data_IF_035072579515
#
_entry.id   IF_035072579515
#
_cell.length_a   1.000
_cell.length_b   1.000
_cell.length_c   1.000
_cell.angle_alpha   90.00
_cell.angle_beta   90.00
_cell.angle_gamma   90.00
#
_symmetry.space_group_name_H-M   'P 1'
#
loop_
_entity.id
_entity.type
_entity.pdbx_description
1 polymer ?
#
# COMPACT_ATOMS: atom_id res chain seq x y z
N UNK A 1 28.80 25.20 47.32
CA UNK A 1 28.28 25.10 48.42
C UNK A 1 27.10 24.38 49.12
N UNK A 2 26.63 23.15 49.32
CA UNK A 2 26.20 23.02 50.51
C UNK A 2 24.65 22.54 50.24
N UNK A 3 24.67 21.36 50.45
CA UNK A 3 24.06 20.48 51.19
C UNK A 3 22.32 20.43 51.31
N UNK A 4 22.00 19.31 51.12
CA UNK A 4 21.38 18.39 52.22
C UNK A 4 20.61 18.39 53.43
N UNK A 5 18.99 18.04 53.72
CA UNK A 5 19.15 16.55 53.78
C UNK A 5 17.80 16.47 54.53
N UNK A 6 16.99 15.35 54.63
CA UNK A 6 15.76 14.59 54.88
C UNK A 6 15.82 14.83 56.42
N UNK A 7 14.70 14.70 57.00
CA UNK A 7 13.83 13.91 57.95
C UNK A 7 12.59 14.65 58.62
N UNK A 8 11.71 13.65 58.50
CA UNK A 8 10.93 12.28 59.46
C UNK A 8 10.36 12.84 60.38
N UNK A 9 9.10 12.23 61.08
CA UNK A 9 8.08 12.34 61.77
C UNK A 9 8.10 12.49 62.87
N UNK A 10 7.28 13.14 64.06
CA UNK A 10 6.82 12.14 64.88
C UNK A 10 5.52 11.94 65.04
N UNK A 11 4.40 10.73 65.92
CA UNK A 11 3.85 10.17 67.22
C UNK A 11 3.65 11.19 67.93
N UNK A 12 2.34 10.99 68.90
CA UNK A 12 1.90 9.46 69.33
C UNK A 12 0.51 10.22 70.00
N UNK A 13 -0.37 9.15 70.26
CA UNK A 13 -1.42 8.86 71.06
C UNK A 13 -3.00 9.73 71.46
N UNK A 14 -3.62 8.76 72.41
CA UNK A 14 -4.96 8.73 73.10
C UNK A 14 -6.15 8.52 72.64
N UNK A 15 -6.88 7.06 72.54
CA UNK A 15 -6.69 7.23 73.98
C UNK A 15 -8.03 5.55 74.30
N UNK A 16 -8.05 4.26 74.79
CA UNK A 16 -9.15 3.59 74.97
C UNK A 16 -9.97 3.78 76.19
N UNK A 17 -11.33 3.33 75.47
CA UNK A 17 -12.24 3.05 76.44
C UNK A 17 -13.11 1.69 75.96
N UNK A 18 -13.34 0.90 77.02
CA UNK A 18 -13.87 -0.41 77.24
C UNK A 18 -15.15 -0.51 77.86
N UNK A 19 -16.26 -0.81 77.31
CA UNK A 19 -17.56 -1.08 77.67
C UNK A 19 -18.08 -2.27 77.18
N UNK A 20 -18.48 -3.82 78.05
CA UNK A 20 -19.03 -4.72 77.91
C UNK A 20 -20.59 -4.65 77.43
N UNK A 21 -21.15 -5.41 76.67
CA UNK A 21 -22.14 -6.30 77.02
C UNK A 21 -22.79 -7.24 76.10
N UNK A 22 -22.62 -8.33 75.80
CA UNK A 22 -23.47 -9.46 75.09
C UNK A 22 -24.44 -8.91 74.81
N UNK A 23 -25.14 -9.38 73.42
CA UNK A 23 -26.18 -10.35 73.09
C UNK A 23 -26.82 -10.48 71.53
N UNK A 24 -27.17 -11.40 70.72
CA UNK A 24 -27.59 -11.28 69.62
C UNK A 24 -27.35 -11.78 68.39
N UNK A 25 -27.28 -12.72 67.56
CA UNK A 25 -27.20 -13.15 66.46
C UNK A 25 -28.04 -12.16 65.19
N UNK A 26 -27.73 -12.04 64.21
CA UNK A 26 -27.86 -11.56 63.07
C UNK A 26 -27.00 -10.96 62.24
N UNK A 27 -26.62 -12.25 61.20
CA UNK A 27 -25.47 -11.45 59.88
C UNK A 27 -26.00 -10.24 58.98
N UNK A 28 -25.10 -9.07 59.12
CA UNK A 28 -25.33 -8.25 58.37
C UNK A 28 -24.84 -8.35 57.16
N UNK A 29 -26.19 -8.33 55.99
CA UNK A 29 -25.91 -8.51 54.76
C UNK A 29 -24.72 -7.53 53.85
N UNK A 30 -23.60 -8.03 53.62
CA UNK A 30 -22.80 -7.51 53.32
C UNK A 30 -22.83 -7.36 51.96
N UNK A 31 -23.07 -6.27 51.53
CA UNK A 31 -22.99 -6.25 49.97
C UNK A 31 -21.69 -5.71 49.14
N UNK A 32 -21.33 -7.35 48.86
CA UNK A 32 -20.22 -7.39 48.43
C UNK A 32 -20.57 -6.54 47.12
N UNK A 33 -20.05 -5.45 46.76
CA UNK A 33 -19.75 -5.16 45.51
C UNK A 33 -18.93 -5.56 44.74
N UNK A 34 -19.70 -6.59 43.88
CA UNK A 34 -18.90 -7.29 42.59
C UNK A 34 -17.95 -6.55 41.64
N UNK A 35 -16.97 -6.54 41.52
CA UNK A 35 -15.76 -5.88 40.73
C UNK A 35 -16.33 -6.44 39.79
N UNK A 36 -16.66 -5.59 38.58
CA UNK A 36 -16.94 -5.84 37.24
C UNK A 36 -15.91 -6.69 36.53
N UNK A 37 -16.27 -7.89 35.92
CA UNK A 37 -15.08 -9.32 35.49
C UNK A 37 -14.60 -8.58 34.32
N UNK A 38 -13.45 -7.61 34.39
CA UNK A 38 -12.56 -7.32 33.10
C UNK A 38 -12.66 -8.64 32.11
N UNK A 39 -13.93 -8.20 31.24
CA UNK A 39 -13.81 -9.43 30.12
C UNK A 39 -12.60 -9.25 29.79
N UNK A 40 -11.39 -10.20 30.06
CA UNK A 40 -10.11 -10.29 28.84
C UNK A 40 -10.24 -10.56 27.27
N UNK A 41 -10.43 -9.22 26.89
CA UNK A 41 -10.41 -9.88 25.25
C UNK A 41 -9.54 -10.00 25.03
N UNK A 42 -9.68 -11.51 24.90
CA UNK A 42 -8.75 -12.12 24.32
C UNK A 42 -7.91 -11.88 22.72
N UNK A 43 -7.49 -11.78 22.72
CA UNK A 43 -6.48 -11.18 21.45
C UNK A 43 -6.99 -12.09 20.16
N UNK A 44 -7.89 -12.01 19.74
CA UNK A 44 -7.61 -12.55 18.19
C UNK A 44 -6.81 -11.94 17.60
N UNK A 45 -5.76 -13.72 17.34
CA UNK A 45 -4.70 -13.44 16.66
C UNK A 45 -4.98 -13.10 15.54
N UNK A 46 -4.78 -11.76 14.92
CA UNK A 46 -4.39 -11.59 13.07
C UNK A 46 -3.76 -12.66 12.26
N UNK A 47 -4.42 -12.59 11.28
CA UNK A 47 -3.71 -13.34 10.74
C UNK A 47 -2.41 -12.61 10.36
N UNK A 48 -0.74 -12.90 9.92
CA UNK A 48 0.13 -12.86 9.72
C UNK A 48 0.40 -12.89 8.25
N UNK A 49 0.50 -12.21 7.32
CA UNK A 49 0.84 -11.93 5.67
C UNK A 49 2.47 -11.58 5.60
N UNK A 50 3.31 -12.52 4.76
CA UNK A 50 4.20 -11.93 4.19
C UNK A 50 4.56 -11.84 2.69
N UNK A 51 4.80 -10.72 2.50
CA UNK A 51 4.38 -10.24 1.02
C UNK A 51 5.74 -10.02 0.34
N UNK A 52 6.54 -10.11 -1.03
CA UNK A 52 7.65 -9.56 -1.19
C UNK A 52 6.70 -9.02 -2.83
N UNK A 53 7.16 -7.86 -2.60
CA UNK A 53 7.13 -7.03 -4.38
C UNK A 53 8.65 -7.27 -5.33
N UNK A 54 8.68 -7.65 -6.42
CA UNK A 54 9.67 -7.57 -7.53
C UNK A 54 8.94 -6.22 -8.38
N UNK A 55 9.46 -4.98 -7.93
CA UNK A 55 8.84 -3.63 -9.21
C UNK A 55 9.97 -2.47 -9.19
N UNK A 56 8.82 -1.26 -8.51
CA UNK A 56 9.35 -0.35 -8.35
C UNK A 56 8.92 1.16 -7.62
N UNK A 57 8.66 2.08 -7.87
CA UNK A 57 8.12 3.15 -7.28
C UNK A 57 6.74 2.70 -7.36
N UNK A 58 5.61 2.38 -8.63
CA UNK A 58 4.55 1.68 -8.17
C UNK A 58 4.12 0.75 -6.99
N UNK A 59 4.80 -0.11 -6.93
CA UNK A 59 4.90 -1.11 -5.93
C UNK A 59 5.23 -0.36 -4.62
N UNK A 60 5.87 0.50 -4.81
CA UNK A 60 5.92 1.62 -3.34
C UNK A 60 4.81 2.17 -2.70
N UNK A 61 4.15 2.72 -4.05
CA UNK A 61 3.79 3.44 -3.85
C UNK A 61 1.93 2.79 -3.58
N UNK A 62 1.71 1.67 -3.68
CA UNK A 62 0.65 0.69 -3.77
C UNK A 62 0.54 -0.03 -2.50
N UNK A 63 1.88 -0.05 -1.81
CA UNK A 63 2.29 -0.83 -0.53
C UNK A 63 2.80 0.03 0.77
N UNK A 64 2.29 1.67 0.29
CA UNK A 64 3.19 2.69 1.59
C UNK A 64 2.03 3.02 2.62
N UNK A 65 0.91 2.62 2.63
CA UNK A 65 -0.05 2.32 3.83
C UNK A 65 -0.47 1.22 4.25
N UNK A 66 -0.05 0.19 3.44
CA UNK A 66 -0.21 -1.40 4.01
C UNK A 66 0.01 -1.60 5.48
N UNK A 67 1.31 -1.50 5.68
CA UNK A 67 1.28 -1.81 7.05
C UNK A 67 0.25 -0.87 8.19
N UNK A 68 -0.37 0.44 7.71
CA UNK A 68 -0.96 0.89 8.62
C UNK A 68 -2.67 0.35 8.46
N UNK A 69 -2.76 -0.03 7.63
CA UNK A 69 -3.51 -0.90 7.14
C UNK A 69 -3.94 -2.04 7.82
N UNK A 70 -3.22 -2.81 7.79
CA UNK A 70 -2.90 -4.39 8.72
C UNK A 70 -3.06 -4.07 10.15
N UNK A 71 -2.02 -2.65 10.85
CA UNK A 71 -2.10 -3.01 11.86
C UNK A 71 -3.30 -2.37 12.57
N UNK A 72 -4.25 -1.55 11.36
CA UNK A 72 -6.16 -0.93 11.97
C UNK A 72 -6.46 -2.34 11.89
N UNK A 73 -6.69 -3.16 11.19
CA UNK A 73 -7.89 -4.68 11.04
C UNK A 73 -6.93 -5.72 11.88
N UNK A 74 -5.86 -5.68 13.17
CA UNK A 74 -5.63 -6.58 13.91
C UNK A 74 -4.48 -7.07 12.94
N UNK A 75 -4.09 -7.21 11.74
CA UNK A 75 -3.49 -8.64 10.98
C UNK A 75 -1.88 -7.60 11.12
N UNK A 76 -0.78 -8.79 10.89
CA UNK A 76 0.34 -8.63 10.60
C UNK A 76 0.89 -8.39 9.36
N UNK A 77 1.51 -7.41 8.98
CA UNK A 77 2.45 -7.56 7.64
C UNK A 77 3.75 -7.62 8.19
N UNK A 78 4.54 -8.47 6.89
CA UNK A 78 6.16 -9.08 6.95
C UNK A 78 6.52 -8.19 5.23
N UNK A 79 6.79 -7.12 5.01
CA UNK A 79 7.07 -6.49 3.63
C UNK A 79 8.45 -6.45 3.37
N UNK A 80 8.92 -7.11 1.93
CA UNK A 80 9.99 -7.59 1.30
C UNK A 80 10.03 -6.44 0.01
N UNK A 81 10.74 -6.12 -0.57
CA UNK A 81 11.38 -4.99 -1.83
C UNK A 81 12.06 -5.72 -2.59
N UNK A 82 12.15 -6.22 -3.52
CA UNK A 82 13.05 -5.87 -4.67
C UNK A 82 12.82 -4.81 -5.65
N UNK A 83 13.45 -3.32 -5.12
CA UNK A 83 12.97 -1.96 -6.05
C UNK A 83 13.80 -1.28 -6.93
N UNK A 84 13.30 -0.77 -7.89
CA UNK A 84 15.00 -0.37 -8.60
C UNK A 84 13.65 0.74 -9.54
N UNK A 85 14.02 1.97 -9.44
CA UNK A 85 12.84 3.03 -10.05
C UNK A 85 13.03 2.99 -11.63
N UNK A 86 11.57 2.75 -11.94
CA UNK A 86 11.39 2.95 -13.53
C UNK A 86 11.60 2.08 -13.99
N UNK A 87 12.18 0.66 -12.67
CA UNK A 87 12.58 -0.90 -13.64
C UNK A 87 11.01 -1.30 -14.14
N UNK A 88 11.49 -1.84 -15.59
CA UNK A 88 10.76 -3.21 -15.93
C UNK A 88 11.10 -4.61 -15.87
N UNK A 89 10.14 -5.38 -16.20
CA UNK A 89 9.89 -6.68 -15.91
C UNK A 89 11.83 -7.24 -16.57
N UNK A 90 11.90 -7.03 -17.90
CA UNK A 90 13.21 -7.27 -18.49
C UNK A 90 14.24 -6.97 -17.52
N UNK A 91 14.59 -5.53 -16.87
CA UNK A 91 15.69 -5.52 -16.17
C UNK A 91 16.16 -6.43 -14.79
N UNK A 92 14.51 -6.77 -14.00
CA UNK A 92 14.28 -7.75 -12.87
C UNK A 92 15.04 -8.65 -12.85
N UNK A 93 14.75 -9.59 -14.27
CA UNK A 93 14.96 -10.27 -14.77
C UNK A 93 16.81 -10.43 -15.25
N UNK A 94 17.14 -9.42 -16.26
CA UNK A 94 18.56 -9.30 -16.06
C UNK A 94 19.42 -9.30 -15.25
N UNK A 95 18.82 -8.51 -13.75
CA UNK A 95 19.51 -8.67 -12.66
C UNK A 95 19.56 -10.21 -11.79
N UNK A 96 18.34 -10.63 -12.45
CA UNK A 96 18.45 -12.37 -11.55
C UNK A 96 19.53 -13.31 -12.48
N UNK A 97 19.61 -12.89 -13.84
CA UNK A 97 20.62 -13.58 -14.30
C UNK A 97 22.16 -13.65 -14.56
N UNK A 98 22.11 -12.19 -13.95
CA UNK A 98 23.61 -11.64 -13.55
C UNK A 98 23.67 -12.32 -12.39
N UNK A 99 22.98 -11.61 -11.54
CA UNK A 99 23.70 -12.74 -9.90
C UNK A 99 23.31 -14.09 -10.01
N UNK A 100 23.14 -14.76 -10.87
CA UNK A 100 23.25 -16.44 -11.44
C UNK A 100 24.53 -16.87 -11.98
N UNK A 101 24.94 -15.92 -12.39
CA UNK A 101 26.35 -16.01 -12.99
C UNK A 101 27.55 -16.09 -12.44
N UNK A 102 27.43 -14.49 -11.59
CA UNK A 102 28.50 -14.15 -10.06
C UNK A 102 27.11 -13.78 -9.53
N UNK A 103 26.73 -13.79 -8.00
CA UNK A 103 26.52 -13.96 -6.61
C UNK A 103 26.97 -12.27 -6.23
N UNK A 104 28.12 -11.81 -6.74
CA UNK A 104 28.98 -10.48 -6.57
C UNK A 104 28.76 -9.50 -7.51
N UNK A 105 27.97 -9.77 -8.70
CA UNK A 105 28.28 -8.67 -9.54
C UNK A 105 27.18 -7.37 -9.41
N UNK A 106 27.29 -6.61 -8.83
CA UNK A 106 26.43 -5.45 -8.47
C UNK A 106 25.28 -5.24 -9.41
N UNK A 107 25.98 -5.62 -10.85
CA UNK A 107 24.28 -5.44 -11.80
C UNK A 107 23.13 -6.32 -11.21
N UNK A 108 23.73 -7.72 -10.69
CA UNK A 108 22.35 -8.52 -9.88
C UNK A 108 22.03 -8.22 -8.81
N UNK A 109 22.66 -7.32 -8.43
CA UNK A 109 22.34 -6.83 -6.58
C UNK A 109 21.11 -5.74 -6.51
N UNK A 110 20.02 -5.79 -5.47
CA UNK A 110 19.31 -5.04 -5.02
C UNK A 110 19.72 -4.27 -3.25
N UNK A 111 19.56 -3.39 -2.84
CA UNK A 111 19.42 -2.51 -1.93
C UNK A 111 20.94 -1.64 -1.92
N UNK A 112 20.95 -0.35 -1.20
CA UNK A 112 21.98 0.33 -1.43
C UNK A 112 22.96 0.05 0.08
N UNK A 113 22.56 -0.75 1.29
CA UNK A 113 23.24 -0.61 2.37
C UNK A 113 22.93 -2.40 2.73
N UNK A 114 22.42 -2.97 2.51
CA UNK A 114 22.62 -4.49 2.64
C UNK A 114 22.18 -4.83 0.55
N UNK A 115 23.52 -5.49 0.10
CA UNK A 115 23.06 -5.68 -0.88
C UNK A 115 23.02 -6.97 -1.11
N UNK A 116 21.80 -7.49 -2.11
CA UNK A 116 21.88 -9.19 -2.06
C UNK A 116 21.18 -9.38 -3.34
N UNK A 117 21.13 -10.50 -3.97
CA UNK A 117 20.46 -11.25 -5.35
C UNK A 117 19.31 -11.41 -5.01
N UNK A 118 18.45 -11.30 -5.61
CA UNK A 118 16.74 -11.86 -5.76
C UNK A 118 16.47 -13.22 -5.90
N UNK A 119 17.16 -13.88 -5.61
CA UNK A 119 17.88 -15.74 -5.07
C UNK A 119 17.17 -15.29 -3.73
N UNK A 120 18.17 -14.51 -3.13
CA UNK A 120 18.47 -14.30 -1.46
C UNK A 120 17.53 -14.16 -0.83
N UNK A 121 16.96 -13.06 -1.37
CA UNK A 121 15.74 -11.91 -1.20
C UNK A 121 14.40 -13.00 -1.10
N UNK A 122 14.31 -13.71 -2.02
CA UNK A 122 12.86 -14.80 -2.27
C UNK A 122 13.27 -15.60 -1.12
N UNK A 123 14.22 -16.35 -1.12
CA UNK A 123 14.73 -17.20 0.29
C UNK A 123 14.93 -16.80 1.62
N UNK A 124 14.65 -15.50 1.74
CA UNK A 124 15.10 -14.93 3.05
C UNK A 124 14.02 -15.18 4.08
N UNK A 125 12.59 -15.44 3.70
CA UNK A 125 11.33 -15.58 4.52
C UNK A 125 10.80 -16.25 3.77
N UNK A 126 9.47 -17.28 4.84
CA UNK A 126 8.61 -17.65 4.05
C UNK A 126 7.90 -17.18 3.37
N UNK A 127 8.10 -16.17 2.52
CA UNK A 127 6.60 -15.42 1.64
C UNK A 127 5.66 -15.80 1.08
N UNK A 128 4.06 -15.69 1.79
CA UNK A 128 2.88 -16.17 1.27
C UNK A 128 2.77 -15.92 -0.10
N UNK A 129 3.70 -14.23 -0.40
CA UNK A 129 2.47 -13.88 -1.65
C UNK A 129 4.10 -13.01 -2.38
N UNK A 130 4.12 -13.33 -3.50
CA UNK A 130 5.23 -12.08 -4.40
C UNK A 130 4.68 -11.73 -5.44
N UNK A 131 4.32 -10.16 -5.53
CA UNK A 131 4.24 -9.43 -7.06
C UNK A 131 4.82 -9.48 -7.90
N UNK A 132 4.60 -9.41 -9.21
CA UNK A 132 5.19 -8.66 -10.57
C UNK A 132 4.20 -7.92 -11.31
N UNK A 133 5.05 -6.67 -11.72
CA UNK A 133 4.33 -5.78 -12.55
C UNK A 133 5.44 -4.92 -13.52
N UNK A 134 4.92 -4.60 -14.29
CA UNK A 134 5.83 -3.78 -15.34
C UNK A 134 5.90 -2.59 -14.70
N UNK A 135 7.11 -1.62 -15.81
CA UNK A 135 7.22 -0.41 -15.58
C UNK A 135 6.00 0.39 -16.25
N UNK A 136 5.40 1.36 -15.19
CA UNK A 136 4.43 2.04 -16.12
C UNK A 136 4.01 2.66 -17.48
N UNK A 137 5.30 2.97 -18.03
CA UNK A 137 5.49 3.63 -19.37
C UNK A 137 5.24 2.36 -20.31
N UNK A 138 5.26 1.20 -20.21
CA UNK A 138 5.39 -0.15 -21.06
C UNK A 138 4.21 -1.21 -20.47
N UNK A 139 3.23 -0.65 -19.97
CA UNK A 139 2.22 -1.23 -19.05
C UNK A 139 1.33 -1.91 -19.77
N UNK A 140 0.84 -0.86 -20.98
CA UNK A 140 0.01 -0.80 -21.99
C UNK A 140 0.24 -2.10 -23.01
N UNK A 141 1.70 -1.98 -23.33
CA UNK A 141 2.34 -3.08 -24.32
C UNK A 141 2.02 -4.46 -24.07
N UNK A 142 1.83 -5.40 -23.82
CA UNK A 142 1.98 -6.72 -23.94
C UNK A 142 2.85 -7.51 -23.97
N UNK A 143 3.87 -7.37 -25.55
CA UNK A 143 4.93 -7.44 -25.96
C UNK A 143 5.92 -7.33 -25.20
N UNK A 144 6.06 -6.29 -24.50
CA UNK A 144 7.08 -5.97 -23.02
C UNK A 144 7.14 -6.94 -21.92
N UNK A 145 5.84 -7.26 -21.69
CA UNK A 145 6.02 -8.79 -20.93
C UNK A 145 6.54 -9.60 -21.26
N UNK A 146 6.64 -10.62 -22.33
CA UNK A 146 7.31 -11.56 -22.50
C UNK A 146 8.47 -11.23 -22.98
N UNK A 147 9.52 -12.35 -22.95
CA UNK A 147 9.47 -13.49 -22.01
C UNK A 147 9.51 -13.31 -20.39
N UNK A 148 9.72 -12.03 -20.01
CA UNK A 148 10.32 -11.89 -19.02
C UNK A 148 9.23 -12.06 -17.42
N UNK A 149 7.72 -11.77 -17.71
CA UNK A 149 7.00 -12.02 -16.72
C UNK A 149 7.25 -13.76 -16.39
N UNK A 150 7.32 -14.60 -17.56
CA UNK A 150 6.95 -15.88 -17.30
C UNK A 150 8.16 -16.48 -16.45
N UNK A 151 9.33 -15.92 -16.83
CA UNK A 151 11.05 -15.93 -16.26
C UNK A 151 10.64 -15.79 -14.84
N UNK A 152 10.31 -14.50 -14.75
CA UNK A 152 10.23 -14.20 -13.32
C UNK A 152 9.54 -15.04 -12.25
N UNK A 153 8.32 -15.36 -12.76
CA UNK A 153 7.08 -16.37 -12.52
C UNK A 153 7.91 -17.78 -12.09
N UNK A 154 8.52 -18.20 -12.74
CA UNK A 154 9.06 -19.69 -12.89
C UNK A 154 10.45 -19.32 -11.48
N UNK A 155 11.10 -18.73 -11.91
CA UNK A 155 12.61 -18.07 -11.31
C UNK A 155 11.91 -17.86 -9.41
N UNK A 156 10.60 -17.27 -9.45
CA UNK A 156 9.86 -17.27 -8.05
C UNK A 156 9.54 -18.19 -7.19
N UNK A 157 8.54 -19.00 -8.40
CA UNK A 157 8.27 -20.47 -7.75
C UNK A 157 9.41 -21.49 -7.37
N UNK A 158 10.23 -21.74 -7.91
CA UNK A 158 11.71 -22.63 -7.56
C UNK A 158 12.71 -21.73 -6.11
N UNK A 159 12.16 -20.60 -6.13
CA UNK A 159 13.44 -19.79 -4.94
C UNK A 159 12.13 -19.51 -3.70
N UNK A 160 11.43 -19.36 -3.83
CA UNK A 160 9.90 -18.98 -2.60
C UNK A 160 8.90 -20.24 -3.27
N UNK A 161 8.45 -21.01 -3.28
CA UNK A 161 7.53 -22.44 -3.52
C UNK A 161 6.55 -22.68 -2.68
N UNK A 162 6.58 -21.68 -1.58
CA UNK A 162 5.68 -21.50 -0.82
C UNK A 162 5.10 -20.59 -0.94
N UNK A 163 5.00 -19.45 -1.94
CA UNK A 163 4.64 -18.56 -2.26
C UNK A 163 3.56 -18.37 -3.20
N UNK A 164 2.12 -17.94 -3.04
CA UNK A 164 1.54 -17.41 -4.56
C UNK A 164 2.09 -16.37 -5.17
N UNK A 165 2.52 -16.44 -6.48
CA UNK A 165 2.67 -15.25 -7.14
C UNK A 165 1.77 -14.80 -7.39
N UNK A 166 1.42 -13.43 -7.71
CA UNK A 166 0.79 -12.54 -8.25
C UNK A 166 0.89 -11.33 -9.21
N UNK A 167 0.13 -11.08 -9.90
CA UNK A 167 0.27 -9.87 -10.76
C UNK A 167 -0.21 -8.56 -10.25
N UNK A 168 0.74 -7.84 -9.96
CA UNK A 168 0.24 -6.83 -9.55
C UNK A 168 -0.10 -5.61 -10.76
N UNK A 169 -1.33 -5.47 -11.34
CA UNK A 169 -1.82 -4.18 -12.48
C UNK A 169 -2.27 -3.02 -11.92
N UNK A 170 -1.20 -2.19 -12.92
CA UNK A 170 -0.53 -0.58 -12.25
C UNK A 170 -1.60 0.01 -12.81
N UNK A 171 -1.64 1.54 -12.86
CA UNK A 171 -2.42 1.99 -13.08
C UNK A 171 -2.60 2.79 -14.37
N UNK A 172 -3.38 4.00 -15.03
CA UNK A 172 -3.45 4.54 -16.25
C UNK A 172 -2.79 6.09 -15.38
N UNK A 173 -2.42 7.45 -16.28
CA UNK A 173 -1.95 8.22 -15.98
C UNK A 173 -2.57 9.20 -15.62
N UNK A 174 -2.67 10.16 -15.14
CA UNK A 174 -3.55 11.17 -15.11
C UNK A 174 -4.03 11.80 -16.27
N UNK A 175 -5.71 12.20 -16.56
CA UNK A 175 -6.11 12.67 -17.68
C UNK A 175 -5.29 13.90 -18.55
N UNK A 176 -4.60 14.90 -17.55
CA UNK A 176 -3.85 15.76 -18.28
C UNK A 176 -2.15 15.54 -18.06
N UNK A 177 -1.89 14.14 -18.10
CA UNK A 177 -0.75 14.34 -18.08
C UNK A 177 -0.34 14.51 -19.41
N UNK A 178 1.35 15.36 -20.04
CA UNK A 178 1.40 15.63 -20.74
C UNK A 178 1.42 14.43 -21.97
N UNK A 179 1.87 13.07 -21.29
CA UNK A 179 2.30 12.27 -22.38
C UNK A 179 0.71 12.17 -23.33
N UNK A 180 -0.13 12.33 -23.22
CA UNK A 180 -1.50 12.72 -23.70
C UNK A 180 -1.44 14.07 -24.74
N UNK A 181 -1.22 14.80 -24.32
CA UNK A 181 -0.97 16.02 -25.48
C UNK A 181 -0.20 16.18 -26.69
N UNK A 182 0.35 14.88 -27.11
CA UNK A 182 1.69 14.57 -27.70
C UNK A 182 0.96 13.93 -28.76
N UNK A 183 1.86 13.64 -29.87
CA UNK A 183 1.52 12.48 -30.94
C UNK A 183 2.36 11.23 -30.33
N UNK A 184 1.67 10.01 -30.06
CA UNK A 184 2.06 9.28 -29.24
C UNK A 184 3.14 8.25 -30.96
N UNK A 185 3.76 7.10 -30.47
CA UNK A 185 3.82 6.24 -31.63
C UNK A 185 2.94 5.59 -31.69
N UNK A 186 3.09 5.15 -32.66
CA UNK A 186 1.83 3.53 -32.82
C UNK A 186 2.16 2.64 -31.83
N UNK A 187 0.43 2.52 -31.15
CA UNK A 187 0.44 1.67 -30.22
C UNK A 187 0.55 2.16 -29.18
N UNK A 188 1.17 3.57 -28.37
CA UNK A 188 1.12 4.18 -27.23
C UNK A 188 -0.26 4.33 -26.90
N UNK A 189 -0.93 4.73 -26.24
CA UNK A 189 -2.33 5.23 -25.27
C UNK A 189 -2.21 6.66 -25.79
N UNK A 190 -2.98 7.25 -26.13
CA UNK A 190 -3.47 8.85 -26.59
C UNK A 190 -4.06 9.33 -24.64
N UNK A 191 -4.88 8.75 -24.84
CA UNK A 191 -5.77 9.09 -23.12
C UNK A 191 -5.91 8.30 -22.03
N UNK A 192 -5.96 8.36 -20.73
CA UNK A 192 -6.36 8.40 -19.89
C UNK A 192 -6.71 6.70 -19.73
N UNK A 193 -8.36 6.63 -20.53
CA UNK A 193 -9.00 5.79 -20.64
C UNK A 193 -8.22 4.31 -21.72
N UNK A 194 -7.94 5.07 -23.08
CA UNK A 194 -6.74 3.87 -23.82
C UNK A 194 -5.82 3.35 -22.48
N UNK A 195 -5.20 4.21 -22.27
CA UNK A 195 -4.09 3.53 -21.26
C UNK A 195 -4.48 2.35 -20.25
N UNK A 196 -5.31 2.81 -19.71
CA UNK A 196 -6.22 1.74 -19.16
C UNK A 196 -6.68 0.70 -19.54
N UNK A 197 -7.52 0.51 -20.70
CA UNK A 197 -7.99 -0.70 -21.22
C UNK A 197 -6.68 -1.38 -21.68
N UNK A 198 -5.83 -0.83 -22.41
CA UNK A 198 -4.31 -1.52 -22.92
C UNK A 198 -3.68 -2.14 -21.42
N UNK A 199 -3.43 -1.57 -20.56
CA UNK A 199 -2.64 -2.13 -19.27
C UNK A 199 -3.62 -3.13 -19.01
N UNK A 200 -4.92 -3.04 -19.15
CA UNK A 200 -5.63 -3.97 -17.97
C UNK A 200 -5.84 -5.44 -18.98
N UNK A 201 -6.02 -5.06 -20.40
CA UNK A 201 -5.78 -6.30 -20.82
C UNK A 201 -4.44 -6.99 -20.89
N UNK A 202 -2.95 -6.20 -21.12
CA UNK A 202 -1.64 -6.72 -21.20
C UNK A 202 -1.84 -7.46 -19.59
N UNK A 203 -2.29 -7.12 -18.68
CA UNK A 203 -1.68 -7.54 -17.21
C UNK A 203 -2.95 -9.01 -17.56
N UNK A 204 -3.95 -8.79 -17.46
CA UNK A 204 -5.16 -9.95 -17.56
C UNK A 204 -4.27 -10.93 -18.33
N UNK A 205 -4.32 -11.04 -19.37
CA UNK A 205 -3.48 -11.92 -20.62
C UNK A 205 -2.31 -12.29 -19.87
N UNK A 206 -1.76 -11.95 -19.22
CA UNK A 206 -0.23 -11.94 -18.70
C UNK A 206 -0.35 -13.27 -17.45
N UNK A 207 -1.41 -12.36 -16.72
CA UNK A 207 -1.82 -13.23 -15.46
C UNK A 207 -2.55 -14.70 -16.08
N UNK A 208 -3.08 -14.66 -17.18
CA UNK A 208 -4.36 -15.92 -17.56
C UNK A 208 -2.90 -17.07 -18.30
N UNK A 209 -2.07 -16.34 -18.58
CA UNK A 209 -0.71 -17.25 -19.87
C UNK A 209 -0.07 -17.95 -17.97
N UNK A 210 0.32 -16.86 -17.14
CA UNK A 210 1.19 -17.20 -15.55
C UNK A 210 0.08 -18.75 -14.96
N UNK A 211 -1.43 -18.26 -14.95
CA UNK A 211 -2.02 -18.95 -14.63
C UNK A 211 -2.04 -18.70 -12.88
N UNK A 212 -2.39 -17.23 -12.61
CA UNK A 212 -2.06 -16.27 -11.38
C UNK A 212 -3.25 -15.09 -11.57
N UNK A 213 -3.52 -14.62 -10.28
CA UNK A 213 -4.33 -14.06 -10.12
C UNK A 213 -4.02 -12.15 -9.96
N UNK A 214 -4.83 -11.32 -10.51
CA UNK A 214 -4.47 -10.07 -10.54
C UNK A 214 -4.90 -9.55 -9.13
N UNK A 215 -3.85 -8.53 -8.71
CA UNK A 215 -4.27 -7.23 -7.40
C UNK A 215 -4.41 -5.88 -8.41
N UNK A 216 -5.97 -5.64 -8.36
CA UNK A 216 -6.67 -4.96 -9.85
C UNK A 216 -6.52 -3.50 -8.78
N UNK A 217 -5.37 -2.92 -8.75
CA UNK A 217 -5.46 -1.61 -8.21
C UNK A 217 -5.54 -0.71 -9.46
N UNK A 218 -5.38 -0.75 -10.57
CA UNK A 218 -5.73 -0.20 -11.95
C UNK A 218 -7.11 -0.36 -12.27
N UNK A 219 -7.60 -1.15 -11.91
CA UNK A 219 -9.28 -1.37 -11.80
C UNK A 219 -9.82 -0.36 -10.62
N UNK A 220 -9.65 -0.13 -9.62
CA UNK A 220 -9.60 0.84 -8.14
C UNK A 220 -9.23 2.18 -8.80
N UNK A 221 -8.19 2.37 -9.48
CA UNK A 221 -7.75 3.90 -9.68
C UNK A 221 -9.26 4.38 -10.83
N UNK A 222 -8.73 3.88 -11.99
CA UNK A 222 -9.81 3.83 -12.77
C UNK A 222 -11.56 4.39 -12.41
N UNK A 223 -11.98 3.52 -11.56
CA UNK A 223 -13.28 3.64 -10.92
C UNK A 223 -13.21 5.02 -10.11
N UNK A 224 -12.20 5.25 -9.16
CA UNK A 224 -12.29 6.31 -8.47
C UNK A 224 -12.15 7.80 -9.43
N UNK A 225 -11.28 7.39 -10.55
CA UNK A 225 -11.08 8.95 -11.71
C UNK A 225 -12.21 9.06 -12.51
N UNK A 226 -13.03 8.14 -12.51
CA UNK A 226 -14.33 8.18 -13.72
C UNK A 226 -15.30 8.61 -12.68
N UNK A 227 -15.36 8.36 -11.25
CA UNK A 227 -16.56 8.73 -10.73
C UNK A 227 -17.30 10.37 -10.90
N UNK A 228 -18.44 10.76 -10.61
CA UNK A 228 -18.59 12.12 -11.16
C UNK A 228 -18.52 13.03 -10.15
N UNK A 229 -18.61 12.35 -8.69
CA UNK A 229 -18.46 13.23 -7.84
C UNK A 229 -16.80 13.81 -7.26
N UNK A 230 -16.18 12.38 -6.91
CA UNK A 230 -15.10 12.28 -6.58
C UNK A 230 -13.68 12.02 -7.99
N UNK A 231 -13.96 12.04 -8.72
CA UNK A 231 -13.22 11.88 -9.94
C UNK A 231 -12.32 13.22 -10.05
N UNK A 232 -10.45 13.32 -10.15
CA UNK A 232 -10.16 14.19 -10.65
C UNK A 232 -10.84 15.11 -11.94
N UNK A 233 -10.80 16.22 -11.67
CA UNK A 233 -10.99 17.01 -13.16
C UNK A 233 -9.81 17.82 -13.42
N UNK A 234 -9.58 17.96 -14.82
CA UNK A 234 -8.35 19.42 -15.02
C UNK A 234 -9.30 20.64 -14.77
N UNK A 235 -8.50 21.14 -14.53
CA UNK A 235 -8.41 23.40 -13.60
C UNK A 235 -8.78 23.98 -15.10
N UNK A 236 -9.71 24.11 -15.77
CA UNK A 236 -10.01 24.97 -16.90
C UNK A 236 -9.27 25.94 -16.93
N UNK A 237 -9.09 26.76 -16.03
CA UNK A 237 -8.76 27.90 -15.81
C UNK A 237 -7.08 28.26 -15.43
N UNK A 238 -6.55 27.09 -15.32
CA UNK A 238 -5.20 27.22 -15.15
C UNK A 238 -4.30 27.22 -16.26
N UNK A 239 -3.29 28.11 -16.15
CA UNK A 239 -2.29 28.18 -17.41
C UNK A 239 -0.90 27.54 -16.87
N UNK A 240 -0.39 26.44 -16.89
CA UNK A 240 0.98 25.96 -16.96
C UNK A 240 2.06 27.32 -17.15
N UNK A 241 2.11 27.85 -18.49
CA UNK A 241 2.58 28.79 -18.91
C UNK A 241 2.52 30.15 -18.14
N UNK A 242 2.17 30.76 -17.89
CA UNK A 242 1.72 31.66 -16.93
C UNK A 242 1.56 31.65 -15.38
N UNK A 243 1.80 30.35 -14.82
CA UNK A 243 1.73 29.85 -13.57
C UNK A 243 3.03 30.91 -12.44
N UNK A 244 2.75 31.69 -11.71
CA UNK A 244 3.93 32.02 -10.55
C UNK A 244 3.86 31.42 -9.33
N UNK A 245 5.02 30.79 -9.39
CA UNK A 245 5.02 30.49 -7.67
C UNK A 245 4.46 31.18 -6.70
N UNK A 246 4.00 30.65 -5.73
CA UNK A 246 3.07 29.50 -5.16
C UNK A 246 2.39 28.62 -5.73
N UNK A 247 1.01 29.35 -7.00
CA UNK A 247 -0.04 29.04 -7.10
C UNK A 247 0.47 28.09 -8.14
N UNK A 248 -0.63 26.84 -7.78
CA UNK A 248 -1.24 25.44 -8.76
C UNK A 248 -2.58 25.36 -8.76
N UNK A 249 -2.91 24.68 -10.20
CA UNK A 249 -4.44 24.69 -10.11
C UNK A 249 -5.13 23.49 -8.82
N UNK A 250 -6.39 23.97 -9.32
CA UNK A 250 -7.37 22.62 -8.50
C UNK A 250 -6.94 21.40 -8.97
N UNK A 251 -6.51 20.77 -7.57
CA UNK A 251 -6.07 19.38 -7.53
C UNK A 251 -6.78 18.35 -6.99
N UNK A 252 -8.05 18.85 -6.13
CA UNK A 252 -9.14 18.08 -5.60
C UNK A 252 -9.15 16.61 -6.08
N UNK A 253 -9.07 15.76 -4.85
CA UNK A 253 -9.20 14.60 -5.76
C UNK A 253 -8.44 13.34 -6.64
N UNK A 254 -7.45 14.41 -7.09
CA UNK A 254 -6.06 13.93 -7.75
C UNK A 254 -5.81 12.58 -7.12
N UNK A 255 -5.36 11.18 -8.03
CA UNK A 255 -5.06 10.01 -6.73
C UNK A 255 -3.17 10.43 -7.47
N UNK A 256 -3.03 11.32 -8.49
CA UNK A 256 -1.86 11.44 -8.61
C UNK A 256 -0.79 13.09 -7.81
N UNK A 257 0.70 12.73 -7.72
CA UNK A 257 0.93 13.90 -7.52
C UNK A 257 0.90 15.15 -8.26
N UNK A 258 0.40 14.86 -9.67
CA UNK A 258 0.22 16.08 -10.18
C UNK A 258 1.13 17.36 -10.20
N UNK A 259 0.96 18.27 -10.63
CA UNK A 259 1.29 19.46 -10.54
C UNK A 259 1.86 19.84 -9.11
N UNK A 260 3.40 20.39 -9.60
CA UNK A 260 4.03 21.11 -7.91
C UNK A 260 5.25 22.05 -8.77
N UNK A 261 5.42 22.75 -7.65
CA UNK A 261 6.71 23.72 -7.64
C UNK A 261 7.89 22.68 -6.89
N UNK A 262 8.83 22.37 -7.81
CA UNK A 262 10.10 22.26 -7.24
C UNK A 262 11.38 23.59 -6.95
N UNK A 263 12.72 23.03 -6.59
CA UNK A 263 13.51 24.20 -6.54
C UNK A 263 14.42 23.38 -8.05
N UNK A 264 14.79 24.15 -8.91
CA UNK A 264 15.49 23.85 -10.13
C UNK A 264 16.83 23.80 -9.46
N UNK A 265 18.12 23.56 -10.38
CA UNK A 265 19.32 23.30 -10.21
C UNK A 265 20.14 24.84 -9.60
N UNK A 266 19.19 25.99 -10.24
CA UNK A 266 20.07 27.16 -10.15
C UNK A 266 18.94 27.85 -8.82
N UNK A 267 18.20 27.47 -7.96
CA UNK A 267 17.50 27.96 -7.08
C UNK A 267 16.07 28.57 -7.01
N UNK A 268 15.92 28.25 -8.47
CA UNK A 268 14.52 29.00 -8.97
C UNK A 268 13.34 28.24 -8.99
N UNK A 269 12.18 28.68 -8.72
CA UNK A 269 10.73 27.84 -8.70
C UNK A 269 10.75 27.67 -9.97
N UNK A 270 10.75 26.41 -9.99
CA UNK A 270 9.89 25.21 -11.41
C UNK A 270 8.73 24.53 -11.47
N UNK A 271 7.75 24.94 -12.11
CA UNK A 271 6.20 24.28 -12.13
C UNK A 271 6.88 23.13 -12.86
N UNK A 272 6.55 21.57 -12.32
CA UNK A 272 6.54 20.39 -12.86
C UNK A 272 5.21 20.00 -13.05
N UNK A 273 4.98 18.91 -13.52
CA UNK A 273 4.00 17.83 -13.86
C UNK A 273 4.39 16.16 -13.41
N UNK A 274 4.06 15.40 -12.55
CA UNK A 274 3.76 14.04 -12.12
C UNK A 274 2.65 13.57 -12.10
N UNK A 275 2.08 13.37 -13.46
CA UNK A 275 0.61 12.72 -13.70
C UNK A 275 1.19 11.09 -13.43
N UNK A 276 1.53 10.57 -13.06
CA UNK A 276 1.72 9.13 -13.24
C UNK A 276 2.40 8.69 -11.74
N UNK A 277 3.24 8.85 -10.64
CA UNK A 277 3.66 8.77 -9.38
C UNK A 277 1.87 8.59 -8.33
N UNK A 278 1.58 7.84 -7.80
CA UNK A 278 0.51 8.29 -6.80
C UNK A 278 0.88 9.28 -5.41
N UNK A 279 -0.07 10.32 -5.42
CA UNK A 279 0.09 11.03 -4.27
C UNK A 279 -0.86 10.22 -2.83
N UNK A 280 -1.32 10.79 -1.91
CA UNK A 280 -1.02 10.06 -0.48
C UNK A 280 -2.41 9.36 -0.94
N UNK A 281 -3.33 9.71 -1.62
CA UNK A 281 -4.59 9.39 -1.96
C UNK A 281 -4.73 8.18 -2.58
N UNK A 282 -3.80 8.33 -4.12
CA UNK A 282 -3.69 6.99 -4.57
C UNK A 282 -2.83 5.85 -4.06
N UNK A 283 -1.64 6.26 -3.44
CA UNK A 283 -1.14 5.39 -2.23
C UNK A 283 -2.25 4.97 -1.24
N UNK A 284 -2.89 5.27 -0.65
CA UNK A 284 -3.43 4.84 -0.13
C UNK A 284 -5.02 3.49 -0.55
N UNK A 285 -5.35 4.53 -1.84
CA UNK A 285 -6.76 3.51 -3.13
C UNK A 285 -5.82 2.20 -3.26
N UNK A 286 -4.11 2.49 -3.45
CA UNK A 286 -3.56 1.00 -3.67
C UNK A 286 -3.39 0.18 -2.62
N UNK A 287 -3.17 0.54 -1.40
CA UNK A 287 -2.93 0.06 0.06
C UNK A 287 -4.38 -0.73 0.26
N UNK A 288 -5.24 -0.02 0.40
CA UNK A 288 -6.62 -0.88 0.03
C UNK A 288 -6.62 -2.19 -0.41
N UNK A 289 -6.41 -2.06 -1.94
CA UNK A 289 -7.11 -2.97 -2.88
C UNK A 289 -6.17 -4.00 -1.76
N UNK A 290 -4.53 -3.97 -1.99
CA UNK A 290 -3.79 -4.69 -1.72
C UNK A 290 -4.37 -5.57 -0.48
N UNK A 291 -5.10 -4.50 0.85
CA UNK A 291 -5.28 -5.29 1.84
C UNK A 291 -5.93 -6.33 1.92
N UNK A 292 -7.47 -5.65 0.96
CA UNK A 292 -8.69 -7.06 0.45
C UNK A 292 -7.87 -8.56 0.12
N UNK A 293 -6.93 -7.99 -1.25
CA UNK A 293 -6.70 -9.06 -1.82
C UNK A 293 -5.57 -9.91 -0.80
N UNK A 294 -4.79 -9.28 -0.01
CA UNK A 294 -3.90 -10.44 0.89
C UNK A 294 -4.41 -10.89 2.24
N UNK A 295 -5.23 -10.09 2.45
CA UNK A 295 -5.68 -10.81 3.70
C UNK A 295 -7.33 -11.24 3.91
N UNK A 296 -8.09 -11.05 2.87
CA UNK A 296 -9.31 -11.79 2.38
C UNK A 296 -10.65 -11.01 3.47
N UNK A 297 -9.96 -9.77 3.97
CA UNK A 297 -10.88 -9.15 4.66
C UNK A 297 -11.32 -7.70 4.33
N UNK A 298 -12.55 -7.11 4.02
CA UNK A 298 -13.15 -6.09 3.28
C UNK A 298 -12.22 -5.02 4.05
N UNK A 299 -12.11 -3.82 3.30
CA UNK A 299 -11.12 -2.45 4.05
C UNK A 299 -12.09 -1.63 4.43
N UNK A 300 -13.65 -1.96 4.05
CA UNK A 300 -14.55 -0.46 3.91
C UNK A 300 -14.31 0.06 5.53
N UNK A 301 -14.64 -0.78 6.39
CA UNK A 301 -14.52 -0.78 7.92
C UNK A 301 -13.64 -0.31 8.50
N UNK A 302 -12.17 -0.62 7.43
CA UNK A 302 -11.08 -0.49 8.28
C UNK A 302 -10.94 1.06 8.84
N UNK A 303 -10.52 1.17 10.11
CA UNK A 303 -10.41 2.64 11.03
C UNK A 303 -9.60 3.33 10.00
N UNK A 304 -8.22 3.06 9.71
CA UNK A 304 -6.83 3.74 9.51
C UNK A 304 -7.32 4.72 8.25
N UNK A 305 -6.63 6.09 8.47
CA UNK A 305 -7.00 7.36 7.26
C UNK A 305 -5.60 7.94 7.59
N UNK A 306 -4.92 8.30 6.04
CA UNK A 306 -4.03 8.76 6.39
C UNK A 306 -3.98 10.41 6.83
N UNK A 307 -3.08 10.84 7.54
CA UNK A 307 -2.90 12.25 7.97
C UNK A 307 -3.03 12.95 6.67
N UNK A 308 -4.25 14.48 6.79
CA UNK A 308 -4.11 15.23 5.85
C UNK A 308 -5.48 14.94 4.71
N UNK A 309 -5.47 13.30 4.92
CA UNK A 309 -7.06 12.91 3.77
C UNK A 309 -8.24 12.67 4.54
N UNK A 310 -8.95 13.90 3.87
CA UNK A 310 -10.38 13.30 3.91
C UNK A 310 -10.77 12.60 4.45
N UNK A 311 -12.13 12.43 5.53
CA UNK A 311 -12.57 11.59 6.12
C UNK A 311 -13.57 10.66 5.03
N UNK A 312 -14.09 11.53 4.00
CA UNK A 312 -15.22 11.12 3.59
C UNK A 312 -14.57 10.77 2.08
N UNK A 313 -13.84 11.17 1.89
CA UNK A 313 -13.17 10.62 0.58
C UNK A 313 -12.15 9.49 0.78
N UNK A 314 -11.58 9.45 2.02
CA UNK A 314 -10.81 8.09 2.37
C UNK A 314 -12.02 6.85 2.80
N UNK A 315 -13.30 7.15 2.72
CA UNK A 315 -14.24 6.09 2.91
C UNK A 315 -14.59 5.91 1.59
N UNK A 316 -15.10 6.87 0.68
CA UNK A 316 -15.39 6.62 -0.90
C UNK A 316 -14.01 5.86 -1.44
N UNK A 317 -13.00 6.09 -1.36
CA UNK A 317 -11.48 5.28 -1.84
C UNK A 317 -11.27 3.78 -0.97
N UNK A 318 -12.07 3.52 0.24
CA UNK A 318 -12.22 2.18 0.77
C UNK A 318 -13.27 1.36 -0.13
N UNK A 319 -14.35 1.67 -0.16
CA UNK A 319 -15.45 1.56 -0.99
C UNK A 319 -15.01 1.22 -2.02
N UNK A 320 -14.51 2.11 -3.34
CA UNK A 320 -13.93 1.58 -4.57
C UNK A 320 -12.95 0.96 -4.55
N UNK A 321 -12.01 0.39 -3.61
CA UNK A 321 -11.05 -0.56 -3.59
C UNK A 321 -11.70 -2.02 -3.13
N UNK A 322 -12.65 -2.28 -2.60
CA UNK A 322 -13.95 -2.91 -2.26
C UNK A 322 -14.42 -3.58 -3.83
N UNK A 323 -14.84 -2.35 -4.02
CA UNK A 323 -15.72 -2.98 -5.87
C UNK A 323 -14.75 -3.30 -6.54
N UNK A 324 -13.68 -2.61 -7.08
CA UNK A 324 -12.65 -3.49 -7.54
C UNK A 324 -12.16 -4.98 -7.21
N UNK A 325 -11.81 -5.11 -5.92
CA UNK A 325 -11.39 -6.49 -5.76
C UNK A 325 -12.92 -7.55 -5.89
N UNK A 326 -14.04 -7.08 -5.71
CA UNK A 326 -15.22 -7.98 -5.83
C UNK A 326 -15.30 -8.49 -7.32
N UNK A 327 -15.48 -6.88 -7.97
CA UNK A 327 -15.44 -7.39 -9.76
C UNK A 327 -14.43 -8.31 -10.08
N UNK A 328 -13.27 -8.24 -9.71
CA UNK A 328 -11.97 -8.74 -10.28
C UNK A 328 -12.32 -10.12 -9.96
N UNK A 329 -12.33 -10.94 -8.53
CA UNK A 329 -12.99 -12.04 -8.05
C UNK A 329 -14.42 -11.79 -8.81
N UNK A 330 -15.34 -11.78 -9.41
CA UNK A 330 -16.55 -12.12 -10.10
C UNK A 330 -16.14 -12.30 -11.51
N UNK A 331 -15.01 -11.61 -12.19
CA UNK A 331 -14.58 -12.12 -13.58
C UNK A 331 -13.32 -13.72 -12.90
N UNK A 332 -12.68 -13.61 -12.13
CA UNK A 332 -12.09 -15.20 -12.06
C UNK A 332 -12.52 -16.01 -12.21
N UNK A 333 -13.81 -15.98 -11.38
CA UNK A 333 -14.71 -16.75 -10.84
C UNK A 333 -15.46 -17.18 -12.36
N UNK A 334 -15.92 -16.16 -13.12
CA UNK A 334 -16.86 -16.28 -14.24
C UNK A 334 -15.72 -16.83 -15.88
N UNK A 335 -14.33 -17.11 -15.48
CA UNK A 335 -13.24 -17.61 -16.32
C UNK A 335 -13.23 -19.01 -16.19
N UNK A 336 -13.48 -19.51 -15.12
CA UNK A 336 -12.85 -20.79 -14.78
C UNK A 336 -14.68 -21.61 -14.64
N UNK A 337 -15.46 -21.22 -15.43
CA UNK A 337 -16.93 -22.23 -15.50
C UNK A 337 -16.91 -21.97 -16.46
#
# INVERSE_FOLDING_TARGET
MSRSRTHRRPFLNFGLILLCALLGAIDPITAAESKPAEASQEAKGGKTVRLFTVGNSFSGNATRFLPSLAKAGGQTLVLGTASVGGAPLALHWGKAEAHEKDPQDPEGLYGTKKKEGLRELLRGEKWDYVTIQQASIKSHDLETYRPYAKQLHDYIRTNAPGAKVLVHQTWAYRVDDPRFAGRPKAGEPTTQEEMYQQLTRAYRTIASELGTRVIPVGDAFHLADTDPKWGYRPDAMFSAKTAMSPALPDQSHSLHVGWKWSKSADGKPSLQMDGHHANDAGQYLGACVFYEVLFGESVEENSFVPKGLDPEYARFLRQTAHRAVAEAAERESAANR
#
